data_IF_896546122225
#
_entry.id   IF_896546122225
#
_cell.length_a   1.000
_cell.length_b   1.000
_cell.length_c   1.000
_cell.angle_alpha   90.00
_cell.angle_beta   90.00
_cell.angle_gamma   90.00
#
_symmetry.space_group_name_H-M   'P 1'
#
loop_
_entity.id
_entity.type
_entity.pdbx_description
1 polymer ?
#
# COMPACT_ATOMS: atom_id res chain seq x y z
N UNK A 1 23.02 7.36 -8.68
CA UNK A 1 22.44 6.41 -8.25
C UNK A 1 20.75 6.35 -8.32
N UNK A 2 20.15 5.66 -9.12
CA UNK A 2 18.64 6.09 -9.70
C UNK A 2 17.88 4.87 -8.30
N UNK A 3 16.64 5.43 -8.84
CA UNK A 3 15.91 5.05 -7.53
C UNK A 3 15.23 3.56 -7.01
N UNK A 4 15.73 2.65 -8.68
CA UNK A 4 14.98 1.58 -9.54
C UNK A 4 16.64 0.32 -8.63
N UNK A 5 18.00 1.53 -9.41
CA UNK A 5 18.68 0.48 -8.50
C UNK A 5 18.97 0.39 -7.05
N UNK A 6 18.85 1.31 -6.11
CA UNK A 6 18.43 1.38 -4.67
C UNK A 6 17.70 0.21 -4.57
N UNK A 7 16.44 0.02 -5.00
CA UNK A 7 15.46 -0.73 -4.74
C UNK A 7 16.00 -2.03 -5.09
N UNK A 8 16.58 -2.71 -6.09
CA UNK A 8 17.42 -3.74 -6.77
C UNK A 8 18.58 -4.23 -5.96
N UNK A 9 19.33 -3.65 -4.90
CA UNK A 9 20.18 -3.87 -4.14
C UNK A 9 19.59 -4.00 -2.24
N UNK A 10 18.31 -3.41 -1.97
CA UNK A 10 18.08 -3.29 -0.96
C UNK A 10 17.61 -4.69 -0.30
N UNK A 11 17.49 -6.05 -1.08
CA UNK A 11 16.83 -7.11 -0.21
C UNK A 11 17.72 -8.19 -1.26
N UNK A 12 17.60 -9.01 -0.34
CA UNK A 12 18.48 -10.56 -1.16
C UNK A 12 17.19 -11.30 -1.04
N UNK A 13 17.39 -12.37 -2.01
CA UNK A 13 16.41 -13.49 -2.62
C UNK A 13 15.62 -13.71 -1.39
N UNK A 14 16.27 -14.26 0.00
CA UNK A 14 16.01 -14.80 0.72
C UNK A 14 14.97 -14.20 1.56
N UNK A 15 15.64 -12.46 1.62
CA UNK A 15 14.38 -11.81 2.65
C UNK A 15 13.05 -11.68 1.97
N UNK A 16 13.20 -12.02 0.69
CA UNK A 16 12.15 -11.40 -0.55
C UNK A 16 11.26 -12.44 -0.22
N UNK A 17 11.46 -13.60 0.13
CA UNK A 17 10.39 -14.86 0.61
C UNK A 17 10.23 -15.00 1.93
N UNK A 18 10.85 -14.57 2.52
CA UNK A 18 10.41 -13.95 3.81
C UNK A 18 9.14 -12.68 3.92
N UNK A 19 9.54 -11.93 3.31
CA UNK A 19 8.49 -10.55 3.41
C UNK A 19 6.92 -11.11 2.54
N UNK A 20 7.35 -11.74 1.34
CA UNK A 20 5.90 -11.97 0.58
C UNK A 20 5.02 -13.18 1.47
N UNK A 21 6.21 -14.37 2.55
CA UNK A 21 5.45 -14.64 3.70
C UNK A 21 4.66 -14.09 4.69
N UNK A 22 5.57 -12.85 5.26
CA UNK A 22 4.72 -12.01 5.70
C UNK A 22 3.11 -11.14 5.05
N UNK A 23 3.25 -10.91 3.97
CA UNK A 23 2.32 -10.52 3.41
C UNK A 23 0.99 -11.48 3.72
N UNK A 24 1.40 -13.08 3.86
CA UNK A 24 -0.25 -13.70 3.73
C UNK A 24 -1.29 -13.09 4.52
N UNK A 25 -0.81 -13.22 6.21
CA UNK A 25 -1.74 -13.11 7.15
C UNK A 25 -2.03 -11.51 6.83
N UNK A 26 -0.98 -10.70 6.52
CA UNK A 26 -1.85 -8.87 5.93
C UNK A 26 -2.83 -9.14 5.18
N UNK A 27 -2.64 -9.62 3.87
CA UNK A 27 -4.11 -9.63 3.16
C UNK A 27 -4.80 -10.28 3.79
N UNK A 28 -5.01 -11.27 4.11
CA UNK A 28 -6.39 -12.17 5.28
C UNK A 28 -6.87 -10.62 5.95
N UNK A 29 -6.39 -10.22 6.40
CA UNK A 29 -6.54 -9.05 7.07
C UNK A 29 -7.10 -7.78 6.54
N UNK A 30 -6.46 -7.75 5.36
CA UNK A 30 -7.18 -6.65 4.56
C UNK A 30 -8.40 -6.91 3.40
N UNK A 31 -8.32 -7.90 3.18
CA UNK A 31 -9.42 -9.13 2.99
C UNK A 31 -11.37 -8.49 2.90
N UNK A 32 -11.08 -8.03 4.36
CA UNK A 32 -12.66 -7.22 4.83
C UNK A 32 -12.72 -5.84 3.91
N UNK A 33 -11.71 -5.29 3.55
CA UNK A 33 -12.37 -3.91 2.66
C UNK A 33 -11.97 -4.25 1.12
N UNK A 34 -11.59 -5.37 0.50
CA UNK A 34 -11.16 -5.91 -0.66
C UNK A 34 -12.37 -6.37 -0.86
N UNK A 35 -12.88 -6.07 -2.43
CA UNK A 35 -14.12 -7.11 -3.16
C UNK A 35 -13.11 -8.38 -3.81
N UNK A 36 -13.88 -9.35 -3.25
CA UNK A 36 -13.28 -10.56 -3.14
C UNK A 36 -13.34 -11.05 -4.29
N UNK A 37 -15.05 -10.54 -5.25
CA UNK A 37 -14.87 -11.00 -6.64
C UNK A 37 -14.95 -9.78 -7.88
N UNK A 38 -14.25 -8.74 -7.10
CA UNK A 38 -14.17 -7.25 -8.33
C UNK A 38 -12.35 -7.24 -8.78
N UNK A 39 -12.37 -5.89 -9.17
CA UNK A 39 -11.15 -6.30 -9.48
C UNK A 39 -10.26 -5.04 -8.62
N UNK A 40 -8.94 -5.43 -8.30
CA UNK A 40 -8.20 -4.59 -7.58
C UNK A 40 -6.49 -4.63 -8.13
N UNK A 41 -6.26 -3.04 -7.84
CA UNK A 41 -5.16 -2.33 -8.12
C UNK A 41 -4.34 -2.22 -6.94
N UNK A 42 -3.26 -3.09 -7.31
CA UNK A 42 -1.91 -2.63 -6.44
C UNK A 42 -0.96 -1.76 -6.85
N UNK A 43 -1.32 0.08 -5.83
CA UNK A 43 -0.77 0.80 -6.23
C UNK A 43 0.71 1.08 -6.32
N UNK A 44 1.89 1.04 -6.48
CA UNK A 44 3.31 1.08 -5.99
C UNK A 44 3.36 -0.48 -5.87
N UNK A 45 3.52 -1.69 -6.67
CA UNK A 45 3.04 -3.08 -6.60
C UNK A 45 4.64 -3.25 -6.23
N UNK A 46 5.70 -2.78 -6.70
CA UNK A 46 7.03 -3.19 -5.98
C UNK A 46 7.45 -4.64 -6.17
N UNK A 47 7.70 -5.43 -5.59
CA UNK A 47 7.77 -7.10 -5.83
C UNK A 47 6.39 -7.88 -5.78
N UNK A 48 5.30 -6.98 -6.02
CA UNK A 48 3.92 -7.54 -5.89
C UNK A 48 3.19 -8.37 -4.87
N UNK A 49 4.08 -8.30 -3.06
CA UNK A 49 3.60 -9.27 -2.59
C UNK A 49 2.01 -8.73 -1.87
N UNK A 50 1.55 -8.03 -1.91
CA UNK A 50 0.30 -7.64 -1.54
C UNK A 50 -0.74 -8.43 -2.86
N UNK A 51 -0.70 -8.06 -4.28
CA UNK A 51 -0.99 -8.54 -5.13
C UNK A 51 -1.25 -10.21 -5.83
N UNK A 52 -0.62 -10.84 -4.93
CA UNK A 52 0.02 -12.14 -5.41
C UNK A 52 -0.60 -12.78 -4.59
N UNK A 53 -1.16 -12.25 -3.14
CA UNK A 53 -1.71 -12.92 -1.90
C UNK A 53 -3.22 -12.82 -1.65
N UNK A 54 -3.37 -11.76 -2.35
CA UNK A 54 -5.05 -10.90 -1.86
C UNK A 54 -5.98 -12.28 -2.79
N UNK A 55 -7.14 -12.20 -2.22
CA UNK A 55 -7.99 -12.95 -3.15
C UNK A 55 -8.77 -11.99 -3.69
N UNK A 56 -9.27 -11.80 -4.90
CA UNK A 56 -9.52 -10.40 -5.88
C UNK A 56 -10.21 -11.25 -7.25
N UNK A 57 -11.18 -11.01 -7.87
CA UNK A 57 -11.68 -11.65 -9.46
C UNK A 57 -10.73 -11.01 -10.35
N UNK A 58 -10.50 -10.01 -10.29
CA UNK A 58 -8.85 -9.60 -11.38
C UNK A 58 -8.31 -8.79 -10.46
N UNK A 59 -7.04 -9.08 -10.72
CA UNK A 59 -5.72 -7.98 -10.29
C UNK A 59 -5.10 -7.45 -10.80
N UNK A 60 -4.22 -6.15 -10.47
CA UNK A 60 -3.62 -5.58 -11.30
C UNK A 60 -2.72 -4.82 -10.84
N UNK A 61 -1.41 -5.09 -11.04
CA UNK A 61 0.25 -4.34 -10.56
C UNK A 61 0.13 -3.43 -11.23
N UNK A 62 0.68 -2.36 -10.45
CA UNK A 62 1.01 -1.16 -11.01
C UNK A 62 2.20 -0.51 -10.53
N UNK A 63 3.16 -0.28 -10.94
CA UNK A 63 4.46 0.26 -10.35
C UNK A 63 5.35 0.74 -11.51
N UNK A 64 6.35 1.86 -11.47
CA UNK A 64 7.60 2.41 -12.25
C UNK A 64 8.31 1.50 -12.58
N UNK A 65 8.47 0.40 -12.13
CA UNK A 65 9.83 -0.72 -12.06
C UNK A 65 8.97 -1.77 -12.93
N UNK A 66 9.29 -1.93 -14.41
CA UNK A 66 8.83 -3.02 -15.16
C UNK A 66 9.37 -4.13 -14.89
N UNK A 67 10.98 -4.04 -14.09
CA UNK A 67 11.70 -5.57 -14.39
C UNK A 67 10.80 -6.22 -12.87
N UNK A 68 10.78 -5.31 -12.29
CA UNK A 68 10.07 -6.11 -10.69
C UNK A 68 8.63 -6.76 -11.21
N UNK A 69 7.85 -5.88 -11.85
CA UNK A 69 6.96 -5.92 -12.25
C UNK A 69 6.53 -7.54 -13.22
N UNK A 70 7.41 -7.48 -13.97
CA UNK A 70 7.80 -8.77 -14.53
C UNK A 70 8.21 -10.02 -14.31
N UNK A 71 9.06 -9.71 -13.03
CA UNK A 71 10.11 -11.24 -12.11
C UNK A 71 8.90 -11.40 -11.16
N UNK A 72 8.13 -10.73 -10.48
CA UNK A 72 7.21 -11.11 -9.19
C UNK A 72 5.77 -11.12 -9.49
N UNK A 73 5.12 -10.41 -10.71
CA UNK A 73 3.72 -10.62 -10.54
C UNK A 73 3.86 -12.40 -11.08
N UNK A 74 1.99 -13.02 -10.35
CA UNK A 74 1.97 -13.73 -10.81
C UNK A 74 1.36 -14.04 -12.11
N UNK A 75 1.50 -15.28 -12.79
CA UNK A 75 0.34 -15.44 -14.13
C UNK A 75 -0.75 -14.53 -14.02
N UNK A 76 -1.51 -14.65 -13.22
CA UNK A 76 -2.58 -14.34 -13.04
C UNK A 76 -3.18 -12.86 -12.69
N UNK A 77 -2.00 -12.18 -12.59
CA UNK A 77 -1.64 -10.46 -12.53
C UNK A 77 -1.70 -9.61 -13.80
N UNK A 78 -2.48 -8.78 -14.18
CA UNK A 78 -1.97 -8.45 -15.19
C UNK A 78 -0.92 -6.81 -14.54
N UNK A 79 0.34 -6.72 -15.20
CA UNK A 79 0.87 -5.63 -15.11
C UNK A 79 0.54 -4.93 -16.01
N UNK A 80 0.79 -3.95 -15.30
CA UNK A 80 0.71 -1.65 -16.18
C UNK A 80 1.50 -0.84 -15.52
N UNK A 81 2.82 -0.56 -16.26
CA UNK A 81 3.86 0.18 -16.53
C UNK A 81 3.40 1.95 -15.94
N UNK A 82 3.27 2.05 -15.03
CA UNK A 82 2.64 3.53 -14.91
C UNK A 82 3.09 4.58 -13.65
N UNK A 83 3.16 5.80 -13.81
CA UNK A 83 3.21 6.68 -12.06
C UNK A 83 1.76 6.41 -11.68
N UNK A 84 1.71 7.02 -10.50
CA UNK A 84 0.52 6.86 -9.85
C UNK A 84 -0.29 8.19 -9.85
N UNK A 85 0.03 8.80 -10.85
CA UNK A 85 -0.86 10.26 -11.28
C UNK A 85 -1.28 10.13 -12.47
N UNK A 86 -1.23 8.78 -13.40
CA UNK A 86 -1.97 9.08 -14.69
C UNK A 86 -1.91 7.35 -14.71
N UNK A 87 -3.69 6.65 -14.68
CA UNK A 87 -3.94 5.33 -14.62
C UNK A 87 -4.47 5.36 -16.15
N UNK A 88 -4.10 4.48 -16.74
CA UNK A 88 -4.48 4.06 -18.49
C UNK A 88 -5.79 3.23 -18.25
N UNK A 89 -6.74 3.43 -17.41
CA UNK A 89 -7.94 2.61 -16.98
C UNK A 89 -9.08 3.76 -17.03
N UNK A 90 -9.98 2.72 -17.36
CA UNK A 90 -11.37 3.68 -17.44
C UNK A 90 -12.19 4.18 -16.44
N UNK A 91 -13.36 5.54 -16.11
CA UNK A 91 -13.68 5.79 -15.09
C UNK A 91 -14.20 4.49 -14.90
N UNK A 92 -14.62 4.61 -13.07
CA UNK A 92 -15.42 3.56 -12.30
C UNK A 92 -15.13 2.10 -12.94
N UNK A 93 -14.05 1.62 -12.87
CA UNK A 93 -13.68 0.42 -13.20
C UNK A 93 -13.03 -0.46 -12.51
N UNK A 94 -12.62 0.36 -11.46
CA UNK A 94 -12.60 -0.47 -10.59
C UNK A 94 -12.62 -0.56 -9.10
N UNK A 95 -13.09 -1.83 -7.94
CA UNK A 95 -13.79 -1.96 -6.52
C UNK A 95 -12.90 -1.77 -5.54
N UNK A 96 -11.99 -1.78 -5.80
CA UNK A 96 -10.37 -1.53 -4.94
C UNK A 96 -8.86 -1.13 -5.51
N UNK A 97 -8.74 0.00 -4.58
CA UNK A 97 -7.51 0.48 -4.73
C UNK A 97 -6.40 0.12 -3.66
N UNK A 98 -5.19 -0.65 -3.75
CA UNK A 98 -4.10 -0.99 -2.88
C UNK A 98 -2.95 0.12 -2.97
N UNK A 99 -2.87 0.60 -1.69
CA UNK A 99 -1.74 1.90 -1.61
C UNK A 99 -0.75 1.55 -0.92
N UNK A 100 0.33 0.79 -0.87
CA UNK A 100 1.41 0.30 0.69
C UNK A 100 2.47 0.67 0.14
N UNK A 101 2.82 1.81 0.96
CA UNK A 101 4.48 2.46 0.93
C UNK A 101 4.80 2.93 -0.07
N UNK A 102 3.73 3.75 -0.58
CA UNK A 102 3.90 4.48 -1.98
C UNK A 102 3.62 5.90 -1.90
N UNK A 103 3.35 6.60 -1.46
CA UNK A 103 3.11 7.71 -1.22
C UNK A 103 3.97 8.71 -0.60
N UNK A 104 5.07 8.22 0.03
CA UNK A 104 6.12 8.81 0.82
C UNK A 104 7.35 8.82 -0.16
N UNK A 105 6.94 8.14 -1.59
CA UNK A 105 8.16 8.53 -2.45
C UNK A 105 7.69 9.21 -3.79
N UNK A 106 6.54 10.16 -3.67
CA UNK A 106 6.21 11.16 -4.45
C UNK A 106 7.12 12.30 -4.80
N UNK A 107 7.38 12.97 -5.57
CA UNK A 107 8.02 14.10 -5.30
C UNK A 107 7.63 15.03 -4.76
N UNK A 108 6.28 15.37 -4.91
CA UNK A 108 5.39 16.64 -4.45
C UNK A 108 3.57 16.02 -3.40
N UNK A 109 3.92 17.01 -3.18
CA UNK A 109 2.05 16.72 -2.83
C UNK A 109 1.08 16.99 -3.63
N UNK A 110 1.51 18.12 -4.59
CA UNK A 110 0.17 17.98 -6.05
C UNK A 110 0.57 16.69 -6.83
N UNK A 111 1.52 16.21 -7.00
CA UNK A 111 1.96 14.55 -7.73
C UNK A 111 0.56 13.24 -6.78
N UNK A 112 0.82 13.86 -5.39
CA UNK A 112 -0.14 12.55 -4.68
C UNK A 112 -1.47 13.28 -5.20
N UNK A 113 -1.73 14.65 -4.93
CA UNK A 113 -3.12 14.78 -5.07
C UNK A 113 -3.68 14.33 -6.32
N UNK A 114 -2.90 14.63 -7.35
CA UNK A 114 -3.07 13.98 -8.77
C UNK A 114 -3.26 12.39 -8.72
N UNK A 115 -3.08 11.80 -7.77
CA UNK A 115 -2.99 10.13 -7.67
C UNK A 115 -4.00 10.17 -6.94
N UNK A 116 -4.46 10.94 -5.94
CA UNK A 116 -5.53 10.53 -5.39
C UNK A 116 -6.97 10.80 -6.16
N UNK A 117 -6.59 12.09 -7.09
CA UNK A 117 -8.19 11.84 -8.02
C UNK A 117 -8.29 10.98 -9.26
N UNK A 118 -6.77 10.77 -9.52
CA UNK A 118 -6.99 9.27 -10.91
C UNK A 118 -7.65 8.19 -10.21
N UNK A 119 -7.44 8.15 -8.84
CA UNK A 119 -7.97 6.09 -7.69
C UNK A 119 -9.33 6.81 -7.62
N UNK A 120 -9.85 8.10 -7.63
CA UNK A 120 -10.62 8.17 -7.15
C UNK A 120 -11.88 8.58 -8.33
N UNK A 121 -11.37 8.71 -9.72
CA UNK A 121 -11.94 8.43 -10.97
C UNK A 121 -11.68 7.00 -11.54
N UNK A 122 -10.93 6.10 -11.37
CA UNK A 122 -10.62 4.75 -11.55
C UNK A 122 -12.05 4.11 -11.17
N UNK A 123 -11.90 4.37 -9.70
CA UNK A 123 -12.91 3.63 -8.56
C UNK A 123 -14.31 3.75 -8.84
N UNK A 124 -14.90 2.58 -9.02
CA UNK A 124 -16.70 2.58 -9.02
C UNK A 124 -17.25 3.58 -7.43
N UNK A 125 -18.14 3.92 -7.68
CA UNK A 125 -19.23 4.65 -6.60
C UNK A 125 -18.99 3.66 -5.27
N UNK A 126 -18.73 3.45 -4.44
CA UNK A 126 -18.40 2.32 -3.31
C UNK A 126 -17.43 1.84 -3.16
N UNK A 127 -17.06 2.03 -3.92
CA UNK A 127 -15.19 1.55 -3.97
C UNK A 127 -14.11 2.25 -2.94
N UNK A 128 -13.12 1.12 -2.71
CA UNK A 128 -12.45 1.53 -1.18
C UNK A 128 -10.81 1.98 -2.08
N UNK A 129 -10.30 2.75 -1.63
CA UNK A 129 -8.60 2.68 -1.55
C UNK A 129 -8.50 2.56 -0.24
N UNK A 130 -7.41 1.73 -0.15
CA UNK A 130 -6.58 1.39 1.19
C UNK A 130 -5.75 2.04 1.03
N UNK A 131 -5.27 2.82 2.13
CA UNK A 131 -3.67 3.46 2.09
C UNK A 131 -3.07 2.45 3.50
N UNK A 132 -2.23 1.97 3.68
CA UNK A 132 -1.12 1.43 4.39
C UNK A 132 0.64 2.17 3.98
N UNK A 133 1.12 3.18 4.94
CA UNK A 133 2.08 3.45 4.91
C UNK A 133 2.65 4.01 6.27
N UNK A 134 4.02 3.95 6.30
CA UNK A 134 4.63 4.87 7.63
C UNK A 134 3.91 6.06 8.27
N UNK A 135 3.62 5.97 9.38
CA UNK A 135 2.58 7.56 9.95
C UNK A 135 3.66 8.37 10.60
N UNK A 136 4.11 9.46 10.11
CA UNK A 136 5.75 10.15 10.74
C UNK A 136 5.10 10.27 11.80
N UNK A 137 3.71 10.94 12.57
CA UNK A 137 3.68 10.83 14.10
C UNK A 137 4.10 9.95 14.82
N UNK A 138 4.75 9.06 14.16
CA UNK A 138 4.94 7.72 15.04
C UNK A 138 6.34 6.75 15.03
N UNK A 139 6.99 7.26 13.46
CA UNK A 139 8.07 6.74 12.97
C UNK A 139 8.98 8.21 12.98
N UNK A 140 9.12 9.16 12.92
CA UNK A 140 10.02 10.44 12.88
C UNK A 140 11.02 10.08 12.84
N UNK A 141 11.48 9.44 14.44
CA UNK A 141 12.77 8.95 14.29
C UNK A 141 13.87 8.16 13.28
N UNK A 142 13.01 7.18 12.90
CA UNK A 142 13.59 6.70 11.38
C UNK A 142 12.60 6.73 10.12
N UNK A 143 11.91 7.49 9.89
CA UNK A 143 11.67 7.71 9.10
C UNK A 143 12.51 8.19 7.79
N UNK A 144 13.32 8.84 7.63
CA UNK A 144 14.81 9.34 6.96
C UNK A 144 15.72 8.24 7.38
N UNK A 145 15.87 7.25 7.35
CA UNK A 145 16.81 6.09 7.24
C UNK A 145 16.80 5.88 6.17
N UNK A 146 15.46 5.68 5.34
CA UNK A 146 15.19 5.07 4.20
C UNK A 146 15.63 6.49 3.04
N UNK A 147 16.70 6.36 2.09
CA UNK A 147 16.87 7.81 1.21
C UNK A 147 15.70 8.29 -0.09
N UNK A 148 15.12 7.35 0.18
CA UNK A 148 14.20 7.01 -0.95
C UNK A 148 12.69 8.12 -0.43
N UNK A 149 12.48 8.28 1.04
CA UNK A 149 11.50 8.58 1.24
C UNK A 149 11.28 10.72 1.10
N UNK A 150 10.81 10.94 0.73
CA UNK A 150 10.59 12.37 0.23
C UNK A 150 9.41 13.34 1.44
N UNK A 151 8.27 12.57 1.42
CA UNK A 151 7.31 12.70 1.66
C UNK A 151 6.68 12.55 2.50
N UNK A 152 6.60 13.29 4.11
CA UNK A 152 6.30 12.71 5.33
C UNK A 152 5.03 12.89 5.47
N UNK A 153 3.71 11.86 5.99
CA UNK A 153 2.42 11.82 5.94
C UNK A 153 2.37 11.43 7.64
N UNK A 154 1.59 12.31 8.08
CA UNK A 154 0.78 11.87 9.45
C UNK A 154 -0.54 11.34 8.75
N UNK A 155 -1.53 10.20 9.61
CA UNK A 155 -2.82 9.77 9.43
C UNK A 155 -3.46 10.79 9.23
N UNK A 156 -3.38 12.30 9.93
CA UNK A 156 -4.09 13.31 10.02
C UNK A 156 -4.08 13.96 8.71
N UNK A 157 -3.19 14.23 8.04
CA UNK A 157 -2.74 15.04 6.98
C UNK A 157 -3.02 14.01 5.96
N UNK A 158 -2.80 12.57 5.91
CA UNK A 158 -3.40 12.01 4.42
C UNK A 158 -4.74 11.89 4.45
N UNK A 159 -5.45 11.66 5.86
CA UNK A 159 -7.06 11.52 5.47
C UNK A 159 -7.61 12.62 4.77
N UNK A 160 -7.04 13.99 5.40
CA UNK A 160 -7.65 15.32 4.92
C UNK A 160 -7.02 15.56 3.33
N UNK A 161 -5.85 14.99 2.79
CA UNK A 161 -6.26 15.03 1.54
C UNK A 161 -6.44 14.30 0.52
N UNK A 162 -7.38 12.83 1.24
CA UNK A 162 -8.32 11.79 0.96
C UNK A 162 -9.89 12.77 0.45
N UNK A 163 -9.98 13.17 1.69
CA UNK A 163 -11.40 14.18 1.64
C UNK A 163 -11.14 15.08 0.74
N UNK A 164 -10.13 16.05 0.64
CA UNK A 164 -10.14 16.90 -0.44
C UNK A 164 -10.09 16.46 -1.90
N UNK A 165 -9.70 15.43 -1.88
CA UNK A 165 -10.17 14.39 -3.42
C UNK A 165 -11.61 13.75 -3.40
N UNK A 166 -11.98 14.36 -2.58
CA UNK A 166 -13.52 13.26 -2.63
C UNK A 166 -13.55 12.07 -2.28
N UNK A 167 -13.25 11.64 -1.07
CA UNK A 167 -13.18 10.18 -0.61
C UNK A 167 -14.01 10.59 1.12
N UNK A 168 -14.49 9.61 1.02
CA UNK A 168 -15.16 9.61 2.95
C UNK A 168 -13.92 8.56 3.68
N UNK A 169 -13.89 8.80 4.60
CA UNK A 169 -12.86 7.76 5.41
C UNK A 169 -13.90 7.54 6.45
N UNK A 170 -13.66 5.79 6.19
CA UNK A 170 -14.36 4.40 6.36
C UNK A 170 -13.69 3.65 7.84
N UNK A 171 -12.51 3.64 7.81
CA UNK A 171 -11.58 3.46 8.95
C UNK A 171 -10.06 4.50 8.43
N UNK A 172 -10.02 4.94 9.88
CA UNK A 172 -9.02 5.86 10.09
C UNK A 172 -8.04 4.80 11.30
N UNK A 173 -7.09 4.04 11.56
CA UNK A 173 -5.92 3.70 12.21
C UNK A 173 -4.26 4.28 12.04
N UNK A 174 -4.21 5.28 12.89
CA UNK A 174 -3.02 5.98 13.20
C UNK A 174 -2.02 4.82 13.67
N UNK A 175 -1.98 4.12 14.41
CA UNK A 175 -1.23 2.68 14.51
C UNK A 175 -1.74 1.73 14.00
N UNK A 176 -1.01 0.83 13.18
CA UNK A 176 -1.60 -0.60 12.57
C UNK A 176 -0.07 -1.40 12.78
N UNK A 177 0.31 -1.49 11.46
CA UNK A 177 1.41 -2.44 11.60
C UNK A 177 3.36 -1.71 11.82
N UNK A 178 4.29 -2.49 12.65
CA UNK A 178 5.06 -2.46 12.96
C UNK A 178 6.22 -1.54 12.28
N UNK A 179 6.80 -0.52 12.13
CA UNK A 179 8.04 -0.15 10.98
C UNK A 179 8.68 -1.04 10.73
N UNK A 180 8.78 -1.95 9.37
CA UNK A 180 9.07 -3.46 9.44
C UNK A 180 10.97 -3.23 9.22
N UNK A 181 11.11 -2.71 8.48
CA UNK A 181 12.82 -3.07 8.23
C UNK A 181 13.89 -3.35 9.32
N UNK A 182 13.48 -2.51 10.45
CA UNK A 182 14.44 -2.11 11.85
C UNK A 182 13.34 -2.86 12.91
N UNK A 183 12.37 -3.17 13.22
CA UNK A 183 11.22 -3.89 14.15
C UNK A 183 12.43 -5.57 14.62
N UNK A 184 12.61 -5.15 15.96
CA UNK A 184 13.04 -6.17 16.61
C UNK A 184 11.91 -7.27 16.98
N UNK A 185 11.04 -7.27 16.67
CA UNK A 185 9.86 -8.40 16.27
C UNK A 185 10.37 -9.46 15.35
N UNK A 186 10.01 -10.86 15.63
CA UNK A 186 10.28 -12.29 15.49
C UNK A 186 9.43 -11.87 13.93
N UNK A 187 10.39 -12.16 12.34
CA UNK A 187 9.44 -11.96 11.43
C UNK A 187 8.85 -13.35 11.17
N UNK A 188 7.94 -14.48 11.70
CA UNK A 188 7.19 -14.88 11.40
C UNK A 188 5.86 -15.10 11.36
N UNK A 189 5.40 -16.15 10.02
CA UNK A 189 3.67 -15.40 9.89
C UNK A 189 2.51 -15.34 10.71
N UNK A 190 2.55 -16.49 11.85
CA UNK A 190 1.89 -16.61 12.59
C UNK A 190 2.04 -15.62 13.91
N UNK A 191 3.05 -14.83 13.85
CA UNK A 191 3.23 -14.07 14.49
C UNK A 191 2.35 -12.87 14.29
N UNK A 192 2.72 -12.67 12.95
CA UNK A 192 1.78 -11.34 12.34
C UNK A 192 0.59 -11.99 12.09
N UNK A 193 0.26 -13.03 12.16
CA UNK A 193 -1.88 -12.94 12.19
C UNK A 193 -2.04 -12.86 13.82
N UNK A 194 -1.51 -13.14 14.43
CA UNK A 194 -1.67 -13.26 16.21
C UNK A 194 -1.66 -11.48 16.82
N UNK A 195 -0.82 -10.81 16.12
CA UNK A 195 -0.63 -9.42 16.07
C UNK A 195 -1.89 -8.41 15.54
N UNK A 196 -2.01 -8.89 14.28
CA UNK A 196 -3.58 -8.96 13.92
C UNK A 196 -4.72 -8.88 14.33
N UNK A 197 -5.05 -10.37 15.06
CA UNK A 197 -5.88 -10.13 15.96
C UNK A 197 -5.69 -9.63 17.25
N UNK A 198 -5.19 -8.57 17.62
CA UNK A 198 -5.11 -8.33 18.84
C UNK A 198 -4.89 -6.63 18.96
N UNK A 199 -5.51 -6.07 18.52
CA UNK A 199 -5.65 -4.09 17.90
C UNK A 199 -4.96 -3.32 19.18
N UNK A 200 -5.17 -3.62 20.35
CA UNK A 200 -4.66 -3.43 21.75
C UNK A 200 -2.88 -3.23 21.48
N UNK A 201 -2.27 -4.44 21.05
CA UNK A 201 -0.56 -4.54 20.64
C UNK A 201 -0.40 -3.53 19.58
N UNK A 202 -1.63 -3.11 18.69
CA UNK A 202 -0.95 -1.93 17.97
C UNK A 202 -0.82 -0.41 18.54
N UNK A 203 -0.98 -0.33 19.29
CA UNK A 203 -0.59 1.04 20.25
C UNK A 203 0.73 1.13 20.86
N UNK A 204 1.11 -0.09 20.92
CA UNK A 204 2.54 -0.57 21.25
C UNK A 204 3.71 -0.13 20.02
N UNK A 205 3.10 -0.69 19.47
CA UNK A 205 4.22 -1.68 18.01
C UNK A 205 4.26 -1.10 16.71
N UNK A 206 2.30 -0.20 16.59
CA UNK A 206 2.55 0.12 15.30
C UNK A 206 3.02 1.18 14.93
N UNK A 207 3.31 1.28 13.92
CA UNK A 207 4.32 2.72 13.40
C UNK A 207 3.50 3.07 11.88
N UNK A 208 2.79 2.19 11.51
CA UNK A 208 2.50 2.43 10.13
C UNK A 208 0.87 2.83 10.43
N UNK A 209 0.36 3.60 9.11
CA UNK A 209 -1.11 3.95 9.47
C UNK A 209 -1.91 2.88 8.87
N UNK A 210 -3.51 2.91 8.79
CA UNK A 210 -4.01 2.15 7.92
C UNK A 210 -5.39 2.84 7.26
N UNK A 211 -5.90 3.31 6.41
CA UNK A 211 -6.66 4.39 6.02
C UNK A 211 -7.54 3.20 4.78
N UNK A 212 -8.96 3.45 5.01
CA UNK A 212 -9.87 3.00 4.16
C UNK A 212 -10.69 4.12 3.89
N UNK A 213 -10.68 4.62 2.81
CA UNK A 213 -11.32 5.86 2.08
C UNK A 213 -12.58 4.96 0.88
N UNK A 214 -13.80 5.60 1.03
CA UNK A 214 -15.12 5.16 -0.29
C UNK A 214 -14.99 6.31 -0.97
N UNK A 215 -15.16 5.95 -2.37
CA UNK A 215 -15.48 6.72 -3.29
C UNK A 215 -17.19 6.45 -3.24
N UNK A 216 -17.93 8.42 -2.54
CA UNK A 216 -19.19 8.20 -2.51
C UNK A 216 -19.78 8.21 -4.21
N UNK A 217 -20.86 8.06 -3.88
CA UNK A 217 -21.62 8.69 -5.60
C UNK A 217 -22.58 9.79 -5.47
#
# INVERSE_FOLDING_TARGET
MNEIELYRTRFSATELRQQNALWVPICRYLEQYVAREGATLDLGAGYCHFINNVASGRKIALDINDENLTRFAAKDVQIMLSCGSRISLPDDSLDTVVASNVYEHFSTREAVAESFAEVHRILRPGGRLIVMQPNFAHCAKHYYDFFDHRLAFTHLGMAEGLQSAGFVIRVLRSRFLPYTSKSRLPRQPWIVSLYLRLPFVWRLFGQQMLIVAEKVG
#
